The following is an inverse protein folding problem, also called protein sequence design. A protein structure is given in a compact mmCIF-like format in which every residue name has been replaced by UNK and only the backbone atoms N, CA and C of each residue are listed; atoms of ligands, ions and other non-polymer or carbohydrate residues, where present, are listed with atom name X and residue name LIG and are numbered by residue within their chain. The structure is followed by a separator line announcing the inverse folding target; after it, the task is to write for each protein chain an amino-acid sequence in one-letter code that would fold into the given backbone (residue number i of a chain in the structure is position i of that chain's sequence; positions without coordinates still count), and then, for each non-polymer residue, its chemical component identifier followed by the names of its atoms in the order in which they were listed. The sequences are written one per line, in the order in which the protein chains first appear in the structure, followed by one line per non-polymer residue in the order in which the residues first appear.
data_IF_415430169075
#
_entry.id   IF_415430169075
#
_cell.length_a   1.000
_cell.length_b   1.000
_cell.length_c   1.000
_cell.angle_alpha   90.00
_cell.angle_beta   90.00
_cell.angle_gamma   90.00
#
_symmetry.space_group_name_H-M   'P 1'
#
loop_
_entity.id
_entity.type
_entity.pdbx_description
1 polymer ?
#
# COMPACT_ATOMS: atom_id res chain seq x y z
N UNK A 1 -0.57 16.99 -3.11
CA UNK A 1 -1.03 16.26 -2.17
C UNK A 1 0.33 15.54 -0.74
N UNK A 2 0.23 15.48 0.45
CA UNK A 2 1.68 15.08 1.28
C UNK A 2 1.89 13.91 1.24
N UNK A 3 3.17 13.54 1.36
CA UNK A 3 3.36 12.52 1.73
C UNK A 3 3.66 12.13 3.06
N UNK A 4 3.35 10.93 3.11
CA UNK A 4 3.62 10.08 4.69
C UNK A 4 4.40 10.88 5.54
N UNK A 5 5.99 10.56 5.12
CA UNK A 5 6.66 11.43 5.18
C UNK A 5 6.63 12.74 5.91
N UNK A 6 6.24 13.37 5.17
CA UNK A 6 5.72 15.28 5.25
C UNK A 6 4.68 15.55 6.36
N UNK A 7 4.11 14.44 6.28
CA UNK A 7 2.75 14.25 7.28
C UNK A 7 3.00 13.95 8.70
N UNK A 8 4.04 13.04 8.82
CA UNK A 8 4.67 12.94 10.36
C UNK A 8 5.45 13.67 10.79
N UNK A 9 6.47 14.41 9.63
CA UNK A 9 7.52 15.40 9.77
C UNK A 9 6.28 16.89 10.22
N UNK A 10 5.07 17.46 9.79
CA UNK A 10 4.56 18.57 10.02
C UNK A 10 4.30 18.09 11.57
N UNK A 11 3.50 16.68 11.85
CA UNK A 11 2.96 17.13 13.00
C UNK A 11 4.08 17.28 14.06
N UNK A 12 5.14 16.27 13.78
CA UNK A 12 6.29 16.45 14.64
C UNK A 12 7.44 18.03 14.87
N UNK A 13 6.58 18.48 14.13
CA UNK A 13 7.18 20.42 13.86
C UNK A 13 6.12 21.16 14.69
N UNK A 14 4.64 20.22 14.89
CA UNK A 14 3.94 21.00 15.52
C UNK A 14 3.11 22.05 14.26
N UNK A 15 3.12 21.75 13.08
CA UNK A 15 2.63 22.77 11.82
C UNK A 15 0.97 22.05 11.54
N UNK A 16 1.40 20.97 12.40
CA UNK A 16 -0.33 20.14 11.97
C UNK A 16 -0.02 19.49 13.29
N UNK A 17 -1.35 18.70 13.26
CA UNK A 17 -1.42 17.88 14.56
C UNK A 17 -2.18 16.09 13.79
N UNK A 18 -2.55 15.63 14.67
CA UNK A 18 -2.90 14.31 14.51
C UNK A 18 -3.89 13.95 14.01
N UNK A 19 -4.72 14.88 14.77
CA UNK A 19 -6.67 14.85 14.14
C UNK A 19 -6.88 15.59 13.22
N UNK A 20 -6.06 16.55 12.86
CA UNK A 20 -6.69 17.74 11.71
C UNK A 20 -6.05 16.71 10.03
N UNK A 21 -4.94 15.68 10.05
CA UNK A 21 -4.86 14.80 9.49
C UNK A 21 -5.80 13.82 9.28
N UNK A 22 -6.19 13.11 10.17
CA UNK A 22 -7.20 12.39 9.47
C UNK A 22 -8.77 12.70 9.56
N UNK A 23 -9.10 13.59 10.54
CA UNK A 23 -10.43 14.26 10.29
C UNK A 23 -10.04 15.20 8.10
N UNK A 24 -9.02 15.49 7.50
CA UNK A 24 -9.01 15.79 6.44
C UNK A 24 -9.44 14.32 5.92
N UNK A 25 -8.64 13.30 6.02
CA UNK A 25 -8.78 12.27 5.57
C UNK A 25 -10.58 11.77 5.36
N UNK A 26 -10.76 11.38 6.42
CA UNK A 26 -12.41 11.38 6.84
C UNK A 26 -13.55 12.23 5.58
N UNK A 27 -13.01 13.42 5.90
CA UNK A 27 -14.07 14.62 5.11
C UNK A 27 -14.07 14.48 3.46
N UNK A 28 -12.31 13.95 3.20
CA UNK A 28 -12.15 13.51 1.73
C UNK A 28 -13.11 12.27 1.25
N UNK A 29 -13.19 11.15 1.88
CA UNK A 29 -13.52 9.99 1.85
C UNK A 29 -15.10 10.00 2.16
N UNK A 30 -15.65 10.64 2.68
CA UNK A 30 -17.35 10.98 2.86
C UNK A 30 -17.70 11.66 1.54
N UNK A 31 -16.86 12.59 1.19
CA UNK A 31 -17.48 13.64 -0.59
C UNK A 31 -17.19 12.42 -1.35
N UNK A 32 -16.45 11.24 -1.51
CA UNK A 32 -16.09 10.92 -2.93
C UNK A 32 -16.45 9.83 -3.02
N UNK A 33 -15.82 8.96 -1.69
CA UNK A 33 -16.10 7.32 -1.70
C UNK A 33 -17.23 6.91 -2.20
N UNK A 34 -18.46 7.27 -1.72
CA UNK A 34 -19.90 7.00 -2.51
C UNK A 34 -19.58 6.46 -4.22
N UNK A 35 -18.66 7.03 -4.46
CA UNK A 35 -18.84 6.95 -6.37
C UNK A 35 -17.30 6.23 -6.50
N UNK A 36 -16.23 6.13 -5.50
CA UNK A 36 -15.11 5.88 -5.59
C UNK A 36 -15.54 4.18 -5.34
N UNK A 37 -15.63 3.99 -3.95
CA UNK A 37 -16.00 2.17 -3.60
C UNK A 37 -14.82 2.03 -2.95
N UNK A 38 -13.27 2.70 -2.48
CA UNK A 38 -12.18 2.11 -2.23
C UNK A 38 -12.68 1.59 -0.85
N UNK A 39 -13.40 1.83 0.16
CA UNK A 39 -13.41 1.54 1.64
C UNK A 39 -15.07 0.41 1.93
N UNK A 40 -14.50 -0.55 2.12
CA UNK A 40 -15.22 -1.89 2.67
C UNK A 40 -15.41 -1.58 4.01
N UNK A 41 -14.92 -0.99 5.25
CA UNK A 41 -15.20 -0.80 6.49
C UNK A 41 -14.54 0.97 6.63
N UNK A 42 -15.02 1.90 7.36
CA UNK A 42 -14.29 2.92 7.80
C UNK A 42 -14.75 2.75 9.53
N UNK A 43 -13.33 3.12 10.51
CA UNK A 43 -13.76 3.49 11.51
C UNK A 43 -13.03 4.85 12.04
N UNK A 44 -14.52 5.59 11.98
CA UNK A 44 -14.34 7.00 12.21
C UNK A 44 -14.05 7.61 13.76
N UNK A 45 -15.06 6.64 15.03
CA UNK A 45 -14.60 7.25 16.09
C UNK A 45 -13.23 6.50 16.73
N UNK A 46 -12.51 5.71 16.29
CA UNK A 46 -11.32 4.64 16.52
C UNK A 46 -10.29 5.89 15.84
N UNK A 47 -10.89 6.12 14.69
CA UNK A 47 -9.34 6.85 14.11
C UNK A 47 -9.12 8.07 15.17
N UNK A 48 -10.84 8.95 15.15
CA UNK A 48 -10.69 9.97 16.14
C UNK A 48 -9.56 9.58 17.02
N UNK A 49 -10.27 9.24 17.91
CA UNK A 49 -9.95 8.53 19.24
C UNK A 49 -8.44 8.40 19.32
N UNK A 50 -7.73 7.58 18.39
CA UNK A 50 -6.33 7.11 18.28
C UNK A 50 -5.76 8.54 17.99
N UNK A 51 -5.92 9.27 17.10
CA UNK A 51 -5.25 10.65 16.41
C UNK A 51 -5.17 11.78 17.70
N UNK A 52 -6.07 11.62 18.56
CA UNK A 52 -6.10 12.58 19.76
C UNK A 52 -5.09 11.55 20.84
N UNK A 53 -5.05 10.87 20.78
CA UNK A 53 -4.05 9.74 21.71
C UNK A 53 -2.35 10.16 21.04
N UNK A 54 -2.15 10.08 19.94
CA UNK A 54 -1.13 10.50 19.42
C UNK A 54 -0.89 12.14 20.22
N UNK A 55 -1.98 12.86 19.30
CA UNK A 55 -1.68 14.16 19.53
C UNK A 55 -0.91 14.50 21.39
N UNK A 56 -1.74 13.61 21.73
CA UNK A 56 -1.52 13.91 23.70
C UNK A 56 -0.11 13.38 23.97
N UNK A 57 0.65 12.28 23.14
CA UNK A 57 1.74 12.01 23.27
C UNK A 57 3.36 12.62 22.63
N UNK A 58 2.66 13.39 21.74
CA UNK A 58 3.69 14.62 21.18
C UNK A 58 3.28 15.58 22.13
N UNK A 59 2.49 16.33 22.63
CA UNK A 59 2.35 17.42 23.75
C UNK A 59 2.84 16.83 24.88
N UNK A 60 2.99 15.87 25.31
CA UNK A 60 4.13 15.21 26.55
C UNK A 60 5.14 15.06 26.08
N UNK A 61 6.05 15.36 24.98
CA UNK A 61 7.37 15.45 24.66
C UNK A 61 8.02 14.27 24.51
N UNK A 62 7.02 13.30 24.84
CA UNK A 62 7.40 11.55 24.19
C UNK A 62 8.21 11.39 22.85
N UNK A 63 8.91 10.25 22.69
CA UNK A 63 9.50 9.80 21.53
C UNK A 63 8.09 9.52 20.46
N UNK A 64 8.30 10.18 19.21
CA UNK A 64 6.94 10.21 18.25
C UNK A 64 7.84 9.01 17.19
N UNK A 65 6.75 8.22 16.86
CA UNK A 65 7.24 6.96 16.02
C UNK A 65 7.13 7.27 14.50
N UNK A 66 7.74 7.01 13.44
CA UNK A 66 8.13 7.63 12.27
C UNK A 66 6.84 7.78 11.31
N UNK A 67 5.62 7.69 12.27
CA UNK A 67 4.23 7.39 11.18
C UNK A 67 3.83 7.89 12.04
N UNK A 68 3.76 8.59 13.01
CA UNK A 68 3.12 9.41 14.02
C UNK A 68 1.78 10.62 13.45
N UNK A 69 0.71 10.04 13.70
CA UNK A 69 -0.36 10.67 13.03
C UNK A 69 -0.73 10.48 11.43
N UNK A 70 0.00 9.66 11.29
CA UNK A 70 0.37 9.67 9.65
C UNK A 70 -1.81 8.72 9.20
N UNK A 71 -2.18 8.79 8.36
CA UNK A 71 -3.50 7.71 8.46
C UNK A 71 -3.22 7.01 7.25
N UNK A 72 -3.49 5.51 7.50
CA UNK A 72 -3.35 4.65 6.56
C UNK A 72 -4.71 3.72 6.49
N UNK A 73 -4.59 3.43 4.71
CA UNK A 73 -5.77 2.22 4.71
C UNK A 73 -5.25 0.38 4.57
N UNK A 74 -5.78 -0.21 5.14
CA UNK A 74 -5.85 -1.81 5.11
C UNK A 74 -6.81 -2.58 4.55
N UNK A 75 -5.93 -3.40 3.42
CA UNK A 75 -6.86 -4.38 2.51
C UNK A 75 -7.72 -5.36 3.49
N UNK A 76 -8.74 -5.49 2.97
CA UNK A 76 -9.92 -6.01 3.87
C UNK A 76 -9.90 -7.96 3.78
N UNK A 77 -8.02 -8.05 3.97
CA UNK A 77 -7.97 -9.75 4.14
C UNK A 77 -6.77 -9.74 5.30
N UNK A 78 -6.28 -8.19 6.23
CA UNK A 78 -5.46 -8.30 6.74
C UNK A 78 -6.12 -8.03 8.53
N UNK A 79 -6.07 -8.73 9.74
CA UNK A 79 -6.68 -8.56 10.58
C UNK A 79 -6.03 -7.90 10.74
N UNK A 80 -7.87 -7.23 11.92
CA UNK A 80 -7.42 -5.91 13.11
C UNK A 80 -8.15 -6.45 14.02
N UNK A 81 -7.80 -6.03 15.28
CA UNK A 81 -9.06 -6.63 16.49
C UNK A 81 -10.08 -5.51 16.66
N UNK A 82 -9.78 -4.84 16.54
CA UNK A 82 -10.72 -3.02 16.09
C UNK A 82 -11.66 -3.23 15.00
N UNK A 83 -11.84 -3.88 14.08
CA UNK A 83 -12.22 -3.79 13.01
C UNK A 83 -12.78 -4.83 12.17
N UNK A 84 -13.76 -5.55 11.43
CA UNK A 84 -13.78 -6.60 10.90
C UNK A 84 -12.87 -6.61 9.86
N UNK A 85 -12.77 -7.85 9.24
CA UNK A 85 -11.83 -8.53 8.14
C UNK A 85 -13.05 -9.78 7.25
N UNK A 86 -13.77 -9.01 6.74
CA UNK A 86 -14.33 -9.64 6.02
C UNK A 86 -14.44 -10.44 4.01
N UNK A 87 -12.81 -10.38 3.65
CA UNK A 87 -12.56 -11.11 2.93
C UNK A 87 -13.24 -10.56 1.90
N UNK A 88 -13.75 -9.63 1.76
CA UNK A 88 -14.66 -9.15 0.48
C UNK A 88 -16.26 -9.82 -0.01
N UNK A 89 -16.46 -10.90 1.16
CA UNK A 89 -16.77 -11.79 1.14
C UNK A 89 -18.65 -11.66 2.13
N UNK A 90 -19.58 -11.91 1.71
CA UNK A 90 -21.64 -11.89 2.47
C UNK A 90 -21.50 -13.16 3.39
N UNK A 91 -20.34 -13.87 3.52
CA UNK A 91 -20.20 -15.57 3.78
C UNK A 91 -19.52 -14.77 5.34
N UNK A 92 -18.50 -13.60 5.54
CA UNK A 92 -17.76 -13.21 6.51
C UNK A 92 -18.16 -12.01 6.93
N UNK A 93 -19.50 -11.30 6.30
CA UNK A 93 -20.02 -10.43 7.19
C UNK A 93 -20.19 -10.12 8.54
N UNK A 94 -19.12 -9.25 9.05
CA UNK A 94 -19.13 -9.15 10.68
C UNK A 94 -17.90 -9.61 11.64
N UNK A 95 -17.25 -10.73 10.26
CA UNK A 95 -16.30 -11.34 10.67
C UNK A 95 -15.14 -10.17 11.48
N UNK A 96 -15.48 -10.82 13.14
CA UNK A 96 -13.97 -10.22 13.81
C UNK A 96 -12.95 -10.37 14.26
N UNK A 97 -12.01 -10.33 13.57
CA UNK A 97 -10.63 -11.22 14.35
C UNK A 97 -10.06 -10.91 15.68
N UNK A 98 -9.65 -11.41 16.39
CA UNK A 98 -9.50 -11.42 18.38
C UNK A 98 -8.02 -10.74 18.29
N UNK A 99 -7.68 -10.34 17.02
CA UNK A 99 -5.86 -9.62 17.29
C UNK A 99 -5.53 -9.52 15.85
N UNK A 100 -4.62 -8.11 15.72
CA UNK A 100 -4.22 -7.51 14.77
C UNK A 100 -2.92 -7.90 14.09
N UNK A 101 -2.95 -8.43 12.71
CA UNK A 101 -1.99 -8.96 11.91
C UNK A 101 -0.49 -8.18 12.39
N UNK A 102 0.79 -8.99 12.38
CA UNK A 102 1.99 -8.47 12.84
C UNK A 102 2.20 -7.45 12.30
N UNK A 103 2.11 -7.05 11.25
CA UNK A 103 2.27 -5.89 10.51
C UNK A 103 1.41 -4.60 11.01
N UNK A 104 0.08 -4.50 11.10
CA UNK A 104 -0.61 -3.71 11.66
C UNK A 104 -0.16 -3.55 13.07
N UNK A 105 0.51 -4.09 13.64
CA UNK A 105 0.83 -4.26 14.88
C UNK A 105 2.11 -3.14 15.05
N UNK A 106 3.03 -3.56 14.11
CA UNK A 106 3.81 -2.46 13.88
C UNK A 106 3.47 -1.53 13.27
N UNK A 107 2.88 -0.89 12.61
CA UNK A 107 2.43 0.12 11.63
C UNK A 107 2.02 0.89 12.82
N UNK A 108 1.25 0.37 13.80
CA UNK A 108 0.19 1.40 15.22
C UNK A 108 1.68 1.83 16.13
N UNK A 109 2.73 0.63 16.14
CA UNK A 109 3.98 0.94 16.57
C UNK A 109 4.48 1.96 16.28
N UNK A 110 4.48 1.97 15.35
CA UNK A 110 5.17 3.67 14.63
C UNK A 110 4.24 4.97 14.08
N UNK A 111 3.11 4.41 14.72
CA UNK A 111 2.86 5.90 15.16
C UNK A 111 1.56 6.08 14.11
N UNK A 112 0.94 5.06 13.06
CA UNK A 112 0.30 5.45 11.99
C UNK A 112 -1.14 5.31 12.29
N UNK A 113 -2.41 5.54 12.35
CA UNK A 113 -3.35 6.00 12.49
C UNK A 113 -4.22 5.06 11.20
N UNK A 114 -4.88 3.60 11.67
CA UNK A 114 -5.27 3.00 10.68
C UNK A 114 -7.10 3.43 10.45
N UNK A 115 -7.65 3.95 9.54
CA UNK A 115 -8.62 4.41 8.82
C UNK A 115 -9.89 3.86 9.02
N UNK A 116 -9.58 2.36 8.52
CA UNK A 116 -10.08 1.32 7.93
C UNK A 116 -9.68 -0.01 7.41
N UNK A 117 -10.59 -1.12 6.71
CA UNK A 117 -10.71 -1.64 5.53
C UNK A 117 -10.69 -0.91 4.11
N UNK A 118 -10.08 -1.74 3.11
CA UNK A 118 -9.67 -0.84 1.87
C UNK A 118 -10.31 -1.90 1.31
N UNK A 119 -11.47 -1.99 -0.11
CA UNK A 119 -12.03 -3.43 -0.77
C UNK A 119 -10.71 -3.79 -1.48
N UNK A 120 -11.27 -5.19 -1.27
CA UNK A 120 -10.69 -6.32 -1.75
C UNK A 120 -11.47 -6.94 -2.79
N UNK A 121 -10.65 -8.11 -3.76
CA UNK A 121 -11.86 -8.80 -4.72
C UNK A 121 -11.99 -9.86 -3.31
N UNK A 122 -13.32 -10.61 -3.64
CA UNK A 122 -13.71 -11.68 -2.97
C UNK A 122 -12.69 -12.44 -2.75
N UNK A 123 -12.22 -12.77 -1.32
CA UNK A 123 -11.24 -13.41 -1.08
C UNK A 123 -9.84 -13.64 -1.58
N UNK A 124 -9.47 -11.97 -2.44
CA UNK A 124 -8.30 -11.55 -2.96
C UNK A 124 -8.26 -12.73 -4.12
N UNK A 125 -9.31 -12.89 -5.26
CA UNK A 125 -9.66 -14.11 -6.14
C UNK A 125 -10.16 -12.69 -7.46
N UNK A 126 -10.56 -13.82 -8.70
CA UNK A 126 -10.48 -13.36 -9.38
C UNK A 126 -12.15 -12.07 -10.26
N UNK A 127 -12.85 -12.22 -8.97
CA UNK A 127 -14.17 -11.68 -9.17
C UNK A 127 -13.78 -10.58 -9.03
N UNK A 128 -14.59 -9.41 -10.49
CA UNK A 128 -13.92 -7.73 -9.64
C UNK A 128 -14.83 -7.26 -8.84
N UNK A 129 -14.50 -6.49 -8.10
CA UNK A 129 -15.03 -5.31 -6.95
C UNK A 129 -15.24 -4.19 -7.71
N UNK A 130 -16.49 -4.01 -7.19
CA UNK A 130 -17.52 -2.32 -7.21
C UNK A 130 -16.65 -0.97 -7.32
N UNK A 131 -15.03 -1.34 -6.79
CA UNK A 131 -14.64 -0.01 -6.48
C UNK A 131 -14.17 0.72 -8.03
N UNK A 132 -13.99 1.83 -8.27
CA UNK A 132 -13.79 2.58 -9.79
C UNK A 132 -12.21 2.82 -9.37
N UNK A 133 -12.33 3.09 -10.90
CA UNK A 133 -10.68 3.56 -10.80
C UNK A 133 -10.44 5.53 -10.90
N UNK A 134 -9.77 6.02 -10.00
CA UNK A 134 -10.20 7.09 -9.67
C UNK A 134 -10.13 7.92 -10.34
N UNK A 135 -8.98 8.07 -11.88
CA UNK A 135 -8.53 8.65 -12.99
C UNK A 135 -9.82 8.44 -14.36
N UNK A 136 -10.45 7.41 -13.97
CA UNK A 136 -11.62 7.20 -14.94
C UNK A 136 -12.44 6.43 -14.17
N UNK A 137 -13.95 6.72 -13.81
CA UNK A 137 -15.03 5.83 -12.84
C UNK A 137 -15.09 5.07 -13.86
N UNK A 138 -15.08 4.95 -15.17
CA UNK A 138 -15.47 3.99 -16.07
C UNK A 138 -14.84 3.01 -16.38
N UNK A 139 -13.85 2.80 -15.76
CA UNK A 139 -12.85 1.42 -15.53
C UNK A 139 -12.13 0.96 -14.49
N UNK A 140 -11.65 -0.32 -14.19
CA UNK A 140 -11.32 -1.12 -12.39
C UNK A 140 -9.94 -0.30 -12.62
N UNK A 141 -9.96 -0.17 -11.49
CA UNK A 141 -8.85 -0.05 -10.93
C UNK A 141 -7.94 -1.02 -10.60
N UNK A 142 -8.32 -2.28 -11.01
CA UNK A 142 -7.71 -3.30 -11.03
C UNK A 142 -7.90 -4.05 -10.03
N UNK A 143 -6.85 -5.19 -9.37
CA UNK A 143 -7.66 -6.32 -8.21
C UNK A 143 -5.87 -6.89 -7.87
N UNK A 144 -6.19 -7.71 -6.94
CA UNK A 144 -7.21 -7.77 -6.27
C UNK A 144 -6.65 -6.86 -4.92
N UNK A 145 -6.28 -6.22 -4.83
CA UNK A 145 -5.98 -4.21 -3.74
C UNK A 145 -6.82 -3.50 -4.52
N UNK A 146 -7.88 -3.78 -5.22
CA UNK A 146 -9.01 -2.40 -5.56
C UNK A 146 -8.70 -1.44 -4.70
N UNK A 147 -9.36 -1.34 -3.57
CA UNK A 147 -9.44 -0.30 -2.61
C UNK A 147 -8.23 0.68 -2.00
N UNK A 148 -7.54 -0.40 -2.02
CA UNK A 148 -5.93 0.10 -1.65
C UNK A 148 -5.32 1.04 -2.73
N UNK A 149 -5.37 0.56 -4.18
CA UNK A 149 -4.65 1.36 -4.98
C UNK A 149 -5.72 2.52 -5.09
N UNK A 150 -6.94 2.49 -4.83
CA UNK A 150 -7.86 3.40 -5.23
C UNK A 150 -8.16 4.45 -3.86
N UNK A 151 -7.90 4.28 -3.37
CA UNK A 151 -7.93 5.43 -2.37
C UNK A 151 -6.78 6.26 -2.25
N UNK A 152 -5.37 5.33 -2.55
CA UNK A 152 -4.05 6.51 -2.29
C UNK A 152 -4.22 7.02 -3.62
N UNK A 153 -4.19 6.71 -5.41
CA UNK A 153 -4.46 7.68 -6.22
C UNK A 153 -6.10 9.22 -5.74
N UNK A 154 -7.22 8.57 -4.84
CA UNK A 154 -7.97 9.55 -4.71
C UNK A 154 -7.83 10.31 -3.71
N UNK A 155 -6.68 10.10 -2.81
CA UNK A 155 -5.72 11.17 -2.06
C UNK A 155 -6.65 11.03 -0.71
N UNK A 156 -6.94 9.78 -0.68
CA UNK A 156 -7.96 9.68 0.87
C UNK A 156 -6.80 9.58 1.69
N UNK A 157 -5.90 8.58 1.58
CA UNK A 157 -4.73 8.50 2.67
C UNK A 157 -3.27 8.43 1.43
N UNK A 158 -2.12 8.85 2.40
CA UNK A 158 -0.62 8.52 1.60
C UNK A 158 -0.20 7.65 1.71
N UNK A 159 -0.78 6.42 2.00
CA UNK A 159 -0.57 4.94 2.26
C UNK A 159 -1.14 3.93 2.12
N UNK A 160 -1.42 3.16 1.58
CA UNK A 160 -2.57 2.26 1.99
C UNK A 160 -1.47 0.49 1.57
N UNK A 161 -2.32 -0.56 3.05
CA UNK A 161 -1.26 -1.75 2.56
C UNK A 161 -2.09 -2.77 1.37
N UNK A 162 -1.64 -3.69 1.21
CA UNK A 162 -2.33 -4.49 0.47
C UNK A 162 -1.81 -6.09 -0.28
N UNK A 163 -2.12 -6.55 -0.84
CA UNK A 163 -1.41 -8.25 -0.94
C UNK A 163 -0.91 -8.23 -2.60
N UNK A 164 -0.20 -9.24 -2.59
CA UNK A 164 -0.21 -9.85 -4.14
C UNK A 164 0.08 -11.43 -3.94
N UNK A 165 -0.63 -12.38 -4.46
CA UNK A 165 0.00 -13.76 -5.12
C UNK A 165 0.71 -13.48 -6.36
N UNK A 166 -0.75 -13.45 -7.49
CA UNK A 166 0.16 -13.12 -8.88
C UNK A 166 0.61 -11.92 -9.36
N UNK A 167 -0.44 -10.82 -9.40
CA UNK A 167 0.27 -9.17 -9.51
C UNK A 167 -1.00 -8.42 -8.39
N UNK A 168 -1.22 -8.92 -7.50
CA UNK A 168 -2.44 -8.14 -6.68
C UNK A 168 -2.06 -7.03 -6.46
N UNK A 169 -0.86 -6.38 -6.30
CA UNK A 169 -0.42 -5.19 -6.08
C UNK A 169 0.09 -4.53 -7.01
N UNK A 170 1.52 -4.69 -8.03
CA UNK A 170 1.38 -4.17 -9.12
C UNK A 170 0.59 -3.81 -10.32
N UNK A 171 -0.37 -4.73 -10.60
CA UNK A 171 -1.56 -4.41 -11.42
C UNK A 171 -2.34 -3.15 -10.96
N UNK A 172 -2.93 -3.11 -9.98
CA UNK A 172 -3.84 -2.28 -9.76
C UNK A 172 -2.88 -0.93 -9.26
N UNK A 173 -1.71 -1.39 -9.18
CA UNK A 173 -0.83 0.39 -8.58
C UNK A 173 -0.47 0.63 -10.06
N UNK A 174 -0.53 0.11 -11.11
CA UNK A 174 -0.10 0.61 -12.59
C UNK A 174 -1.73 1.29 -13.26
N UNK A 175 -2.68 0.50 -12.66
CA UNK A 175 -4.17 1.17 -13.15
C UNK A 175 -4.35 2.25 -12.53
N UNK A 176 -3.96 2.21 -11.21
CA UNK A 176 -4.64 3.56 -10.48
C UNK A 176 -3.37 4.91 -10.57
N UNK A 177 -2.48 5.23 -11.51
CA UNK A 177 -1.20 5.98 -11.34
C UNK A 177 -0.12 5.88 -10.31
N UNK A 178 -0.33 4.87 -9.61
CA UNK A 178 0.35 4.76 -7.91
C UNK A 178 1.59 4.05 -8.05
N UNK A 179 2.22 4.14 -7.44
CA UNK A 179 3.79 3.20 -6.68
C UNK A 179 2.74 2.39 -6.04
N UNK A 180 3.73 0.72 -6.33
CA UNK A 180 3.30 -0.58 -5.71
C UNK A 180 4.85 -1.45 -5.49
N UNK A 181 4.85 -1.69 -4.76
CA UNK A 181 6.11 -2.15 -4.49
C UNK A 181 5.71 -3.68 -3.41
N UNK A 182 5.74 -4.46 -3.90
CA UNK A 182 6.00 -6.38 -3.75
C UNK A 182 7.42 -6.83 -3.25
N UNK A 183 7.56 -6.78 -1.56
CA UNK A 183 9.00 -7.56 -1.17
C UNK A 183 9.30 -8.68 -1.81
N UNK A 184 10.23 -9.07 -1.83
CA UNK A 184 11.19 -10.65 -1.22
C UNK A 184 10.39 -11.63 -0.69
N UNK A 185 9.82 -12.44 -1.32
CA UNK A 185 9.54 -13.37 -0.12
C UNK A 185 10.27 -13.45 1.72
N UNK A 186 9.63 -13.30 2.14
CA UNK A 186 9.99 -13.68 3.97
C UNK A 186 9.92 -11.93 4.33
N UNK A 187 10.27 -11.40 3.08
CA UNK A 187 10.86 -10.06 4.19
C UNK A 187 9.39 -9.62 4.87
N UNK A 188 8.57 -9.60 4.63
CA UNK A 188 7.42 -9.08 5.36
C UNK A 188 6.47 -10.31 6.03
N UNK A 189 6.28 -10.12 6.81
CA UNK A 189 5.63 -11.69 7.32
C UNK A 189 3.87 -10.93 7.30
N UNK A 190 3.20 -12.27 7.41
CA UNK A 190 1.68 -12.78 6.79
C UNK A 190 1.14 -12.93 7.94
N UNK A 191 1.21 -12.79 9.21
CA UNK A 191 0.07 -14.02 10.23
C UNK A 191 -0.28 -12.96 10.04
N UNK A 192 -1.97 -13.52 10.66
CA UNK A 192 -3.39 -12.67 10.87
C UNK A 192 -3.30 -12.02 9.20
N UNK A 193 -2.80 -12.37 8.00
CA UNK A 193 -3.24 -12.02 6.51
C UNK A 193 -3.83 -13.40 6.21
N UNK A 194 -5.01 -13.07 4.84
CA UNK A 194 -5.69 -14.66 4.48
C UNK A 194 -4.45 -14.94 3.69
N UNK A 195 -4.34 -15.87 3.66
CA UNK A 195 -3.96 -16.89 2.56
C UNK A 195 -4.07 -17.40 1.25
N UNK A 196 -3.88 -17.26 0.47
CA UNK A 196 -4.28 -18.00 -0.82
C UNK A 196 -3.13 -18.87 -1.16
N UNK A 197 -2.42 -18.57 -1.36
CA UNK A 197 -0.79 -19.57 -1.68
C UNK A 197 0.15 -19.20 -0.51
N UNK A 198 0.40 -20.24 0.11
CA UNK A 198 1.70 -20.30 0.84
C UNK A 198 2.91 -19.68 0.66
N UNK A 199 3.39 -20.31 -1.11
CA UNK A 199 4.55 -19.66 -1.79
C UNK A 199 5.09 -18.51 -2.35
N UNK A 200 3.52 -17.93 -2.62
CA UNK A 200 3.56 -16.84 -3.22
C UNK A 200 2.50 -15.54 -2.73
N UNK A 201 2.31 -15.97 -1.70
CA UNK A 201 1.57 -14.63 -1.17
C UNK A 201 2.76 -13.64 -0.43
N UNK A 202 2.88 -12.20 -0.55
CA UNK A 202 3.14 -11.75 0.01
C UNK A 202 2.41 -9.97 0.16
N UNK A 203 2.89 -9.57 1.44
CA UNK A 203 2.40 -7.97 1.37
C UNK A 203 2.96 -7.04 0.52
N UNK A 204 2.37 -6.28 0.72
CA UNK A 204 2.83 -4.77 -0.58
C UNK A 204 2.52 -3.46 -0.14
N UNK A 205 2.99 -2.25 -0.22
CA UNK A 205 2.72 -1.15 0.00
C UNK A 205 2.36 -0.49 -1.70
N UNK A 206 1.28 0.53 -1.31
CA UNK A 206 0.54 1.39 -2.25
C UNK A 206 0.73 3.19 -1.32
N UNK A 207 1.63 3.60 -2.51
CA UNK A 207 2.02 5.15 -1.87
C UNK A 207 1.74 5.83 -3.56
N UNK A 208 2.09 7.55 -3.34
CA UNK A 208 1.92 7.82 -4.61
C UNK A 208 3.49 8.77 -4.86
N UNK A 209 4.38 8.18 -3.66
CA UNK A 209 5.85 8.25 -3.54
C UNK A 209 6.25 7.74 -3.02
N UNK A 210 7.65 7.52 -3.94
CA UNK A 210 8.59 6.07 -3.67
C UNK A 210 9.60 6.11 -2.38
N UNK A 211 9.62 7.26 -1.65
CA UNK A 211 10.27 7.15 -0.36
C UNK A 211 9.19 6.62 0.89
N UNK A 212 7.83 6.72 0.68
CA UNK A 212 6.69 6.55 1.60
C UNK A 212 7.14 4.88 1.46
N UNK A 213 6.71 4.12 0.02
CA UNK A 213 6.68 3.11 -0.20
C UNK A 213 8.25 2.36 0.39
N UNK A 214 9.49 2.80 0.86
CA UNK A 214 10.17 2.21 0.84
C UNK A 214 10.25 2.59 2.64
N UNK A 215 10.11 3.80 3.42
CA UNK A 215 9.70 3.80 5.28
C UNK A 215 8.67 2.78 5.34
N UNK A 216 7.21 2.34 4.82
CA UNK A 216 6.46 1.71 5.28
C UNK A 216 6.69 0.12 5.47
N UNK A 217 8.09 0.13 4.28
CA UNK A 217 8.10 -1.48 3.75
C UNK A 217 9.75 -1.69 4.97
N UNK A 218 10.38 -0.69 5.23
CA UNK A 218 11.25 -0.85 6.25
C UNK A 218 10.30 -0.75 7.95
N UNK A 219 9.57 -0.62 8.25
CA UNK A 219 8.43 -0.55 9.51
C UNK A 219 7.99 -2.11 9.35
N UNK A 220 7.56 -2.55 8.38
CA UNK A 220 6.78 -3.69 8.11
C UNK A 220 7.95 -5.05 8.15
N UNK A 221 9.05 -4.45 7.74
CA UNK A 221 9.78 -5.73 7.41
C UNK A 221 10.29 -6.52 8.59
N UNK A 222 10.26 -7.63 9.32
CA UNK A 222 10.29 -7.96 10.50
C UNK A 222 10.55 -9.48 10.41
N UNK A 223 11.46 -10.35 11.02
CA UNK A 223 11.40 -11.97 11.64
C UNK A 223 9.52 -12.03 12.44
N UNK A 224 9.29 -12.88 11.79
CA UNK A 224 7.65 -13.59 12.35
C UNK A 224 7.98 -15.10 12.55
N UNK A 225 7.99 -15.60 13.72
CA UNK A 225 8.49 -17.17 14.01
C UNK A 225 6.50 -17.89 13.66
N UNK A 226 5.90 -17.47 13.61
CA UNK A 226 4.43 -17.45 13.27
C UNK A 226 4.10 -17.59 11.87
N UNK A 227 5.03 -17.10 11.30
CA UNK A 227 4.78 -17.21 9.55
C UNK A 227 6.07 -18.02 8.96
N UNK A 228 5.56 -19.04 8.50
CA UNK A 228 6.89 -20.43 8.23
C UNK A 228 7.79 -19.94 6.91
N UNK A 229 6.97 -18.66 6.19
CA UNK A 229 7.88 -17.93 5.28
C UNK A 229 8.81 -16.83 5.87
N UNK A 230 8.83 -16.20 6.78
CA UNK A 230 9.48 -15.78 7.52
C UNK A 230 10.65 -16.11 7.85
N UNK A 231 12.08 -15.24 7.75
CA UNK A 231 13.38 -16.22 8.21
C UNK A 231 14.47 -14.51 8.75
N UNK A 232 14.48 -15.07 9.46
CA UNK A 232 15.61 -14.29 10.49
C UNK A 232 16.58 -13.44 9.23
N UNK A 233 16.73 -12.22 9.14
CA UNK A 233 17.55 -11.56 8.64
C UNK A 233 18.21 -9.89 8.82
N UNK A 234 19.02 -9.36 8.54
CA UNK A 234 19.30 -7.95 9.06
C UNK A 234 17.96 -7.32 8.26
N UNK A 235 17.12 -6.35 9.17
CA UNK A 235 16.57 -5.43 8.58
C UNK A 235 16.63 -4.57 7.39
N UNK A 236 15.96 -4.51 6.35
CA UNK A 236 16.41 -3.35 5.24
C UNK A 236 16.30 -2.15 5.70
N UNK A 237 17.32 -1.36 5.03
CA UNK A 237 17.06 0.23 4.74
C UNK A 237 16.85 1.07 3.49
N UNK A 238 15.62 0.65 2.89
CA UNK A 238 15.24 0.65 1.93
C UNK A 238 14.96 2.66 1.99
N UNK A 239 14.37 3.16 2.98
CA UNK A 239 14.44 4.59 2.91
C UNK A 239 16.08 5.20 2.56
N UNK A 240 16.70 4.60 3.31
CA UNK A 240 18.39 5.60 3.22
C UNK A 240 18.62 5.20 1.92
N UNK A 241 18.66 3.71 1.14
CA UNK A 241 18.48 3.45 0.13
C UNK A 241 18.03 4.26 -1.39
N UNK A 242 16.91 4.75 -1.18
CA UNK A 242 15.97 5.32 -1.96
C UNK A 242 16.39 7.18 -2.10
N UNK A 243 16.85 7.26 -1.04
CA UNK A 243 16.85 8.42 -0.76
C UNK A 243 19.00 8.80 -1.23
N UNK A 244 19.62 8.03 -1.30
CA UNK A 244 20.73 7.97 -1.93
C UNK A 244 21.02 7.97 -3.31
N UNK A 245 22.03 8.62 -4.34
CA UNK A 245 22.00 8.22 -5.26
C UNK A 245 22.80 6.76 -5.42
N UNK A 246 22.42 5.79 -6.64
CA UNK A 246 23.25 4.30 -6.98
C UNK A 246 24.88 5.18 -6.89
N UNK A 247 25.28 3.80 -6.48
CA UNK A 247 26.92 4.01 -6.09
C UNK A 247 27.27 3.69 -7.95
N UNK A 248 26.61 2.69 -8.61
CA UNK A 248 27.25 2.27 -10.17
C UNK A 248 25.24 3.28 -10.91
N UNK A 249 25.54 3.50 -12.04
CA UNK A 249 24.62 3.48 -13.25
C UNK A 249 23.81 1.99 -13.35
N UNK A 250 23.00 2.22 -13.07
CA UNK A 250 21.88 0.78 -13.31
C UNK A 250 21.72 0.43 -14.54
N UNK A 251 22.45 -0.93 -14.90
CA UNK A 251 21.72 -1.39 -15.98
C UNK A 251 20.41 -1.99 -16.46
N UNK A 252 20.02 -1.47 -17.31
CA UNK A 252 18.37 -2.03 -17.72
C UNK A 252 18.27 -2.88 -18.76
N UNK A 253 17.36 -3.83 -18.53
CA UNK A 253 16.77 -4.85 -19.71
C UNK A 253 15.39 -4.57 -20.01
N UNK A 254 15.15 -4.46 -21.36
CA UNK A 254 14.06 -3.96 -21.85
C UNK A 254 13.48 -5.85 -22.90
N UNK A 255 12.79 -6.26 -22.21
CA UNK A 255 12.59 -7.50 -22.62
C UNK A 255 10.97 -7.16 -23.22
N UNK A 256 10.74 -7.77 -24.80
CA UNK A 256 9.61 -7.91 -25.14
C UNK A 256 8.79 -9.29 -24.72
N UNK A 257 7.40 -9.20 -23.82
CA UNK A 257 6.46 -10.65 -23.57
C UNK A 257 6.41 -10.61 -24.98
N UNK A 258 5.77 -12.27 -25.37
CA UNK A 258 5.18 -12.75 -25.85
C UNK A 258 3.53 -11.83 -26.67
N UNK A 259 3.02 -11.36 -25.57
CA UNK A 259 1.98 -11.03 -25.47
C UNK A 259 1.69 -9.83 -25.79
N UNK A 260 2.85 -8.92 -26.18
CA UNK A 260 2.96 -7.36 -26.24
C UNK A 260 2.00 -7.01 -27.72
N UNK A 261 1.83 -7.92 -28.45
CA UNK A 261 0.55 -8.06 -29.75
C UNK A 261 -0.75 -7.54 -29.31
N UNK A 262 -1.00 -7.86 -27.80
CA UNK A 262 -1.84 -7.56 -27.50
C UNK A 262 -2.82 -6.24 -26.48
N UNK A 263 -1.17 -5.17 -26.61
CA UNK A 263 -1.89 -4.04 -25.60
C UNK A 263 -1.94 -2.87 -26.56
N UNK A 264 -2.29 -2.22 -25.79
CA UNK A 264 -3.31 -0.61 -26.50
C UNK A 264 -2.23 0.08 -27.11
N UNK A 265 -2.05 0.70 -28.14
CA UNK A 265 -1.69 1.40 -28.96
C UNK A 265 -1.19 2.92 -27.87
N UNK A 266 -1.76 2.95 -27.05
CA UNK A 266 -1.96 4.37 -25.77
C UNK A 266 -0.66 3.50 -24.59
N UNK A 267 -0.56 2.36 -24.40
CA UNK A 267 0.06 1.70 -23.78
C UNK A 267 1.55 1.57 -24.64
N UNK A 268 1.82 1.14 -25.21
CA UNK A 268 2.86 1.27 -26.47
C UNK A 268 3.74 2.54 -26.61
N UNK A 269 2.64 3.55 -26.43
CA UNK A 269 3.18 4.96 -26.59
C UNK A 269 3.80 5.72 -25.36
N UNK A 270 3.41 4.96 -24.65
CA UNK A 270 3.73 5.28 -22.82
C UNK A 270 4.99 4.66 -22.52
N UNK A 271 5.32 3.29 -23.37
CA UNK A 271 6.49 2.82 -22.99
C UNK A 271 7.31 3.51 -23.90
N UNK A 272 7.27 3.72 -25.01
CA UNK A 272 8.03 3.87 -26.09
C UNK A 272 9.14 5.44 -25.12
N UNK A 273 8.07 6.32 -24.91
CA UNK A 273 8.25 7.74 -24.15
C UNK A 273 8.91 7.46 -22.85
N UNK A 274 8.86 6.31 -22.14
CA UNK A 274 9.66 5.89 -21.03
C UNK A 274 11.04 5.43 -21.25
N UNK A 275 11.34 4.24 -22.28
CA UNK A 275 12.52 3.90 -23.10
C UNK A 275 13.37 4.92 -23.20
N UNK A 276 12.92 6.19 -24.30
CA UNK A 276 13.37 7.38 -24.62
C UNK A 276 13.34 8.09 -23.41
N UNK A 277 13.21 8.60 -22.05
CA UNK A 277 13.70 8.91 -21.07
C UNK A 277 14.93 8.49 -20.41
N UNK A 278 14.32 6.74 -20.99
CA UNK A 278 16.07 6.32 -20.20
C UNK A 278 17.10 5.91 -20.99
N UNK A 279 17.13 6.48 -22.09
CA UNK A 279 18.13 6.53 -23.35
C UNK A 279 19.51 7.08 -22.78
N UNK A 280 19.73 7.66 -21.95
CA UNK A 280 21.00 8.13 -20.66
C UNK A 280 21.54 6.98 -20.07
N UNK A 281 20.58 5.99 -19.69
CA UNK A 281 21.14 4.90 -18.99
C UNK A 281 21.27 3.51 -19.67
N UNK A 282 22.19 2.67 -19.74
CA UNK A 282 22.59 1.61 -20.11
C UNK A 282 20.98 0.73 -20.27
N UNK A 283 20.73 0.81 -21.15
CA UNK A 283 19.48 0.12 -21.81
C UNK A 283 19.81 -0.82 -22.86
N UNK A 284 19.25 -2.12 -22.31
CA UNK A 284 19.77 -3.24 -23.31
C UNK A 284 18.17 -3.86 -23.70
N UNK A 285 17.86 -3.78 -25.07
CA UNK A 285 16.54 -4.69 -25.84
C UNK A 285 16.72 -6.08 -25.95
N UNK A 286 15.56 -6.64 -25.50
CA UNK A 286 15.69 -8.22 -26.02
C UNK A 286 14.41 -8.52 -26.55
N UNK A 287 14.10 -8.59 -28.27
CA UNK A 287 12.93 -8.33 -28.82
C UNK A 287 12.35 -9.93 -28.73
N UNK A 288 13.32 -10.97 -28.46
CA UNK A 288 12.92 -12.58 -28.39
C UNK A 288 13.68 -13.27 -27.31
N UNK A 289 13.05 -13.82 -26.64
CA UNK A 289 14.04 -14.95 -25.47
C UNK A 289 14.89 -16.20 -26.26
N UNK A 290 16.17 -15.86 -26.33
CA UNK A 290 16.85 -16.45 -26.32
C UNK A 290 16.65 -17.76 -25.92
N UNK A 291 16.52 -19.25 -26.16
CA UNK A 291 16.39 -20.48 -26.25
C UNK A 291 17.73 -20.90 -25.33
#
# INVERSE_FOLDING_TARGET
MTSALQMADMVRRGETNAENLVEGALDLIEKTDNQLKAWAYIDTPGAIASAKLLDEIRDSGRALGPLHGVPIGLKDIIDTADMPTEFGSLAFKGHQPNQDATIVSKLREAGAVILGKTVTTPFAFMDPSETRNPNDMEYSPGGSSSGSAAAVSAGHVPVAIGTQTNGSVIRPASFCGVFGFKPSSGMVPRSGVLQTSETLDQVGVFSRYYEDVALISDIISEYDPNDANSFCRPRPNMLDGVCNRPIETPKLLWFEMPYFKGISEDCLEGMDKLISALDGLSLIHISEPTR
#
